data_IF_687247663786
#
_entry.id   IF_687247663786
#
_cell.length_a   1.000
_cell.length_b   1.000
_cell.length_c   1.000
_cell.angle_alpha   90.00
_cell.angle_beta   90.00
_cell.angle_gamma   90.00
#
_symmetry.space_group_name_H-M   'P 1'
#
loop_
_entity.id
_entity.type
_entity.pdbx_description
1 polymer ?
#
# COMPACT_ATOMS: atom_id res chain seq x y z
N UNK A 1 2.76 -14.80 -2.75
CA UNK A 1 2.08 -13.19 -3.02
C UNK A 1 3.04 -12.43 -3.55
N UNK A 2 4.60 -12.55 -3.83
CA UNK A 2 5.57 -11.94 -4.76
C UNK A 2 4.93 -12.63 -6.04
N UNK A 3 3.99 -12.77 -6.53
CA UNK A 3 3.81 -13.16 -8.15
C UNK A 3 2.29 -12.79 -8.52
N UNK A 4 1.93 -12.28 -7.28
CA UNK A 4 -0.01 -11.68 -7.13
C UNK A 4 -0.12 -10.00 -7.87
N UNK A 5 1.05 -9.23 -7.50
CA UNK A 5 0.96 -7.81 -7.82
C UNK A 5 1.60 -7.32 -9.24
N UNK A 6 1.32 -8.27 -9.92
CA UNK A 6 1.86 -7.75 -11.46
C UNK A 6 3.09 -6.87 -11.90
N UNK A 7 3.39 -6.56 -12.78
CA UNK A 7 4.62 -5.55 -12.84
C UNK A 7 3.99 -3.69 -12.56
N UNK A 8 2.97 -3.70 -12.58
CA UNK A 8 2.21 -2.46 -12.40
C UNK A 8 1.86 -2.79 -10.59
N UNK A 9 1.32 -3.57 -9.54
CA UNK A 9 1.41 -3.39 -8.63
C UNK A 9 3.18 -3.13 -7.85
N UNK A 10 3.87 -3.32 -8.41
CA UNK A 10 5.50 -3.68 -8.34
C UNK A 10 6.11 -1.75 -8.56
N UNK A 11 5.78 -1.47 -9.82
CA UNK A 11 5.74 -0.65 -10.15
C UNK A 11 4.97 0.89 -8.74
N UNK A 12 4.01 0.74 -9.13
CA UNK A 12 2.97 1.10 -7.28
C UNK A 12 3.92 1.58 -6.43
N UNK A 13 4.38 -0.03 -6.21
CA UNK A 13 5.22 0.42 -4.48
C UNK A 13 6.09 1.13 -4.64
N UNK A 14 6.98 0.53 -5.73
CA UNK A 14 8.42 1.58 -6.02
C UNK A 14 7.69 3.20 -5.71
N UNK A 15 7.20 3.57 -6.80
CA UNK A 15 6.96 5.20 -6.25
C UNK A 15 6.54 5.60 -5.26
N UNK A 16 5.99 4.79 -4.69
CA UNK A 16 5.35 4.70 -3.30
C UNK A 16 6.43 5.27 -2.57
N UNK A 17 7.46 4.17 -2.51
CA UNK A 17 8.74 4.55 -1.50
C UNK A 17 9.24 5.57 -2.16
N UNK A 18 9.77 6.19 -3.28
CA UNK A 18 10.29 6.70 -4.29
C UNK A 18 9.99 8.29 -3.04
N UNK A 19 8.65 8.23 -3.34
CA UNK A 19 7.42 9.50 -2.83
C UNK A 19 7.91 10.05 -1.21
N UNK A 20 8.03 8.60 -0.13
CA UNK A 20 8.18 8.53 1.14
C UNK A 20 9.68 9.20 1.24
N UNK A 21 10.59 8.46 0.62
CA UNK A 21 11.70 8.83 0.61
C UNK A 21 12.51 10.03 0.25
N UNK A 22 11.93 10.82 -0.52
CA UNK A 22 11.89 12.23 -0.78
C UNK A 22 11.52 12.92 0.36
N UNK A 23 10.24 12.48 1.04
CA UNK A 23 9.78 13.14 2.42
C UNK A 23 10.07 12.87 3.48
N UNK A 24 11.27 12.34 3.50
CA UNK A 24 12.17 11.89 4.84
C UNK A 24 13.49 12.19 4.75
N UNK A 25 14.33 12.66 3.37
CA UNK A 25 14.74 13.46 3.23
C UNK A 25 15.08 14.65 4.10
N UNK A 26 13.47 15.59 3.75
CA UNK A 26 13.22 16.56 4.21
C UNK A 26 13.40 16.60 5.28
N UNK A 27 12.08 15.97 6.14
CA UNK A 27 11.25 15.56 6.86
C UNK A 27 11.19 13.89 7.51
N UNK A 28 11.89 13.41 8.54
CA UNK A 28 11.75 11.96 8.88
C UNK A 28 10.44 11.63 9.69
N UNK A 29 9.88 12.91 10.61
CA UNK A 29 8.77 12.75 11.09
C UNK A 29 7.15 12.65 10.48
N UNK A 30 7.33 13.68 9.32
CA UNK A 30 6.47 13.71 8.27
C UNK A 30 6.19 12.55 7.30
N UNK A 31 7.39 12.47 7.14
CA UNK A 31 7.56 10.87 6.49
C UNK A 31 7.43 9.68 6.93
N UNK A 32 6.91 9.76 8.66
CA UNK A 32 6.60 8.41 9.14
C UNK A 32 5.24 8.58 9.57
N UNK A 33 4.79 9.81 9.87
CA UNK A 33 2.97 10.04 9.73
C UNK A 33 2.32 9.95 8.24
N UNK A 34 2.68 9.79 7.00
CA UNK A 34 2.35 9.75 5.75
C UNK A 34 2.51 8.41 5.74
N UNK A 35 3.45 7.28 6.07
CA UNK A 35 3.40 5.90 6.16
C UNK A 35 2.16 5.55 7.11
N UNK A 36 2.17 5.70 8.23
CA UNK A 36 0.97 5.35 9.09
C UNK A 36 -0.60 5.75 8.34
N UNK A 37 -0.62 6.15 7.69
CA UNK A 37 -2.12 7.01 6.47
C UNK A 37 -1.63 5.86 5.97
N UNK A 38 -0.38 5.30 4.71
CA UNK A 38 -0.56 4.72 4.24
C UNK A 38 -0.75 2.86 4.25
N UNK A 39 -0.20 2.72 5.71
CA UNK A 39 -0.64 1.17 6.21
C UNK A 39 -2.10 1.46 6.58
N UNK A 40 -2.78 2.20 7.05
CA UNK A 40 -3.98 2.28 7.46
C UNK A 40 -5.13 2.26 6.00
N UNK A 41 -4.59 2.40 5.13
CA UNK A 41 -5.90 2.73 3.76
C UNK A 41 -4.96 1.49 3.22
N UNK A 42 -3.84 0.98 3.28
CA UNK A 42 -3.63 -0.35 2.69
C UNK A 42 -4.41 -1.59 3.87
N UNK A 43 -5.12 -1.32 4.83
CA UNK A 43 -5.88 -2.01 5.70
C UNK A 43 -7.30 -1.64 5.15
N UNK A 44 -7.57 -0.83 5.02
CA UNK A 44 -8.55 -0.79 4.36
C UNK A 44 -9.06 -0.94 2.84
N UNK A 45 -8.26 -1.25 2.04
CA UNK A 45 -8.39 -1.83 1.12
C UNK A 45 -7.96 -3.43 1.09
N UNK A 46 -7.17 -3.92 1.55
CA UNK A 46 -7.27 -5.45 2.30
C UNK A 46 -8.81 -5.65 2.60
N UNK A 47 -9.25 -5.12 3.42
CA UNK A 47 -10.63 -5.14 4.22
C UNK A 47 -12.03 -5.68 3.06
N UNK A 48 -11.76 -4.62 1.80
CA UNK A 48 -12.66 -4.55 1.06
C UNK A 48 -12.20 -5.14 0.24
N UNK A 49 -11.26 -5.78 -0.11
CA UNK A 49 -10.83 -6.46 -1.17
C UNK A 49 -11.43 -8.75 -0.57
N UNK A 50 -10.69 -8.35 0.58
CA UNK A 50 -11.66 -9.69 1.21
C UNK A 50 -13.07 -9.96 1.70
N UNK A 51 -14.09 -9.00 1.53
CA UNK A 51 -15.35 -8.98 1.82
C UNK A 51 -15.54 -9.09 0.51
N UNK A 52 -15.33 -8.35 -0.66
CA UNK A 52 -15.85 -8.66 -2.18
C UNK A 52 -15.56 -10.27 -2.29
N UNK A 53 -14.37 -10.82 -2.57
CA UNK A 53 -14.05 -11.74 -2.55
C UNK A 53 -15.18 -12.90 -2.23
N UNK A 54 -15.18 -12.71 -0.54
CA UNK A 54 -16.30 -13.10 0.26
C UNK A 54 -17.59 -13.52 -0.41
N UNK A 55 -18.47 -12.20 -0.94
CA UNK A 55 -19.38 -12.06 -1.85
C UNK A 55 -19.61 -12.55 -3.10
N UNK A 56 -18.57 -12.98 -3.50
CA UNK A 56 -18.04 -14.24 -4.76
C UNK A 56 -17.79 -15.37 -4.74
N UNK A 57 -17.92 -16.09 -3.67
CA UNK A 57 -17.74 -17.28 -2.49
C UNK A 57 -15.97 -17.63 -3.12
N UNK A 58 -15.32 -16.81 -3.72
CA UNK A 58 -13.84 -16.99 -3.55
C UNK A 58 -13.26 -16.67 -2.10
N UNK A 59 -12.93 -17.69 -1.14
CA UNK A 59 -12.51 -17.44 -0.05
C UNK A 59 -13.62 -17.64 1.24
#
# INVERSE_FOLDING_TARGET
MRDTLGLEGIAGVFVVFVAVGIIAVRDPVIAGAVMLLIAGLALIAKGLVDTAMRSFGLK
#
